data_IF_118617113726
#
_entry.id   IF_118617113726
#
_cell.length_a   1.000
_cell.length_b   1.000
_cell.length_c   1.000
_cell.angle_alpha   90.00
_cell.angle_beta   90.00
_cell.angle_gamma   90.00
#
_symmetry.space_group_name_H-M   'P 1'
#
loop_
_entity.id
_entity.type
_entity.pdbx_description
1 polymer ?
#
# COMPACT_ATOMS: atom_id res chain seq x y z
N UNK A 1 -22.41 -14.16 -5.01
CA UNK A 1 -22.33 -14.70 -6.34
C UNK A 1 -21.46 -14.15 -6.67
N UNK A 2 -20.85 -13.05 -7.72
CA UNK A 2 -19.83 -12.75 -8.18
C UNK A 2 -18.26 -13.56 -7.44
N UNK A 3 -18.19 -13.39 -6.46
CA UNK A 3 -17.24 -14.46 -6.10
C UNK A 3 -16.76 -15.84 -5.98
N UNK A 4 -18.34 -16.03 -6.48
CA UNK A 4 -17.93 -17.51 -6.50
C UNK A 4 -17.87 -18.21 -8.20
N UNK A 5 -18.74 -17.39 -8.56
CA UNK A 5 -18.23 -17.34 -10.41
C UNK A 5 -17.01 -16.97 -10.80
N UNK A 6 -16.51 -15.96 -9.97
CA UNK A 6 -14.39 -15.64 -9.99
C UNK A 6 -13.79 -16.42 -9.52
N UNK A 7 -14.36 -17.47 -8.30
CA UNK A 7 -13.23 -18.45 -7.93
C UNK A 7 -13.82 -19.67 -9.20
N UNK A 8 -14.80 -20.32 -9.64
CA UNK A 8 -15.23 -21.34 -10.80
C UNK A 8 -14.21 -20.54 -11.40
N UNK A 9 -14.50 -19.63 -12.42
CA UNK A 9 -13.29 -19.56 -13.78
C UNK A 9 -12.06 -19.54 -13.03
N UNK A 10 -11.51 -19.00 -12.42
CA UNK A 10 -9.97 -19.21 -12.12
C UNK A 10 -9.37 -20.24 -11.83
N UNK A 11 -10.28 -21.29 -11.09
CA UNK A 11 -9.72 -22.47 -10.30
C UNK A 11 -9.99 -23.45 -11.91
N UNK A 12 -10.93 -22.95 -13.02
CA UNK A 12 -10.58 -23.82 -14.05
C UNK A 12 -9.08 -23.75 -15.03
N UNK A 13 -9.29 -21.52 -15.09
CA UNK A 13 -8.35 -21.78 -16.12
C UNK A 13 -6.71 -22.15 -15.21
N UNK A 14 -6.87 -22.35 -14.05
CA UNK A 14 -5.56 -23.18 -13.31
C UNK A 14 -5.12 -24.40 -13.44
N UNK A 15 -6.21 -25.50 -13.88
CA UNK A 15 -6.41 -26.64 -13.56
C UNK A 15 -5.78 -27.34 -14.95
N UNK A 16 -4.71 -28.29 -14.55
CA UNK A 16 -3.77 -28.80 -15.32
C UNK A 16 -4.14 -29.37 -16.46
N UNK A 17 -5.31 -29.82 -16.84
CA UNK A 17 -6.22 -30.11 -18.27
C UNK A 17 -6.64 -29.18 -18.80
N UNK A 18 -6.52 -27.82 -18.82
CA UNK A 18 -6.96 -26.44 -19.28
C UNK A 18 -6.33 -26.03 -20.28
N UNK A 19 -7.21 -26.18 -22.13
CA UNK A 19 -6.39 -25.42 -23.04
C UNK A 19 -7.29 -24.10 -23.42
N UNK A 20 -6.31 -23.12 -23.83
CA UNK A 20 -6.82 -21.98 -23.72
C UNK A 20 -8.09 -22.18 -24.91
N UNK A 21 -9.34 -21.16 -24.19
CA UNK A 21 -10.74 -20.87 -25.11
C UNK A 21 -11.27 -19.48 -24.92
N UNK A 22 -12.57 -19.78 -25.63
CA UNK A 22 -12.14 -17.95 -25.78
C UNK A 22 -13.91 -18.15 -24.63
N UNK A 23 -13.94 -16.77 -24.21
CA UNK A 23 -15.19 -16.78 -22.74
C UNK A 23 -16.16 -17.49 -23.36
N UNK A 24 -16.68 -17.46 -24.17
CA UNK A 24 -17.91 -17.96 -24.37
C UNK A 24 -18.01 -19.82 -24.25
N UNK A 25 -16.74 -20.46 -25.01
CA UNK A 25 -16.24 -21.79 -24.46
C UNK A 25 -16.24 -21.82 -23.25
N UNK A 26 -15.62 -21.47 -22.47
CA UNK A 26 -15.32 -21.20 -20.98
C UNK A 26 -16.96 -21.15 -20.57
N UNK A 27 -17.75 -20.22 -20.63
CA UNK A 27 -19.02 -20.31 -19.95
C UNK A 27 -20.23 -21.49 -20.03
N UNK A 28 -19.82 -21.98 -21.48
CA UNK A 28 -20.58 -23.14 -22.22
C UNK A 28 -20.06 -24.39 -21.23
N UNK A 29 -18.38 -24.77 -21.22
CA UNK A 29 -17.80 -25.81 -20.42
C UNK A 29 -18.29 -25.69 -18.77
N UNK A 30 -18.42 -24.63 -18.52
CA UNK A 30 -18.56 -24.79 -16.80
C UNK A 30 -20.25 -24.32 -16.47
N UNK A 31 -21.13 -24.56 -17.57
CA UNK A 31 -22.46 -24.09 -17.20
C UNK A 31 -22.57 -22.87 -16.87
N UNK A 32 -22.01 -21.64 -16.75
CA UNK A 32 -22.08 -20.45 -15.87
C UNK A 32 -23.70 -20.04 -15.91
N UNK A 33 -24.25 -20.41 -18.06
CA UNK A 33 -25.69 -19.39 -18.21
C UNK A 33 -26.76 -20.53 -17.63
N UNK A 34 -26.54 -21.85 -16.46
CA UNK A 34 -27.70 -22.43 -16.20
C UNK A 34 -27.66 -22.15 -15.16
N UNK A 35 -26.80 -20.73 -14.18
CA UNK A 35 -27.21 -20.41 -13.16
C UNK A 35 -27.05 -19.25 -12.88
N UNK A 36 -26.24 -18.26 -13.61
CA UNK A 36 -25.91 -17.16 -13.55
C UNK A 36 -26.43 -15.84 -14.82
N UNK A 37 -26.81 -15.01 -14.99
CA UNK A 37 -27.14 -13.98 -16.29
C UNK A 37 -25.63 -14.02 -16.79
N UNK A 38 -25.94 -13.69 -18.23
CA UNK A 38 -24.79 -13.08 -19.52
C UNK A 38 -23.91 -12.09 -18.39
N UNK A 39 -24.94 -10.87 -17.81
CA UNK A 39 -24.43 -9.98 -17.34
C UNK A 39 -23.57 -9.98 -16.52
N UNK A 40 -23.88 -10.52 -15.58
CA UNK A 40 -23.12 -11.25 -14.22
C UNK A 40 -21.51 -11.69 -14.82
N UNK A 41 -22.09 -12.43 -15.65
CA UNK A 41 -20.60 -13.10 -16.49
C UNK A 41 -19.62 -12.49 -17.10
N UNK A 42 -19.73 -11.23 -17.68
CA UNK A 42 -19.21 -10.34 -18.26
C UNK A 42 -18.95 -9.56 -17.60
N UNK A 43 -19.69 -9.59 -16.06
CA UNK A 43 -18.76 -8.07 -14.96
C UNK A 43 -17.83 -8.75 -14.77
N UNK A 44 -17.64 -10.24 -14.10
CA UNK A 44 -16.70 -10.96 -13.47
C UNK A 44 -15.53 -11.33 -14.08
N UNK A 45 -15.75 -11.58 -15.72
CA UNK A 45 -14.65 -11.39 -16.36
C UNK A 45 -14.05 -10.14 -16.44
N UNK A 46 -14.79 -8.83 -16.68
CA UNK A 46 -14.05 -7.68 -16.74
C UNK A 46 -13.12 -7.34 -15.45
N UNK A 47 -13.45 -7.75 -14.03
CA UNK A 47 -12.71 -7.83 -12.91
C UNK A 47 -11.88 -8.51 -12.92
N UNK A 48 -11.97 -9.81 -13.32
CA UNK A 48 -10.45 -11.09 -13.95
C UNK A 48 -9.45 -10.29 -14.58
N UNK A 49 -10.22 -9.49 -16.03
CA UNK A 49 -8.91 -8.79 -16.59
C UNK A 49 -8.35 -7.78 -15.92
N UNK A 50 -9.15 -6.80 -15.31
CA UNK A 50 -8.37 -5.59 -14.72
C UNK A 50 -7.94 -6.18 -13.52
N UNK A 51 -7.92 -6.91 -12.71
CA UNK A 51 -7.47 -7.52 -11.88
C UNK A 51 -5.84 -8.60 -11.69
N UNK A 52 -6.08 -8.65 -13.44
CA UNK A 52 -5.25 -10.33 -14.20
C UNK A 52 -4.97 -11.20 -13.61
N UNK A 53 -6.23 -12.06 -13.52
CA UNK A 53 -6.00 -13.46 -13.30
C UNK A 53 -6.22 -13.94 -14.53
N UNK A 54 -6.53 -13.43 -15.60
CA UNK A 54 -6.59 -13.68 -16.83
C UNK A 54 -5.76 -13.24 -18.21
N UNK A 55 -5.42 -13.36 -19.17
CA UNK A 55 -4.75 -12.91 -20.04
C UNK A 55 -5.13 -13.66 -21.61
N UNK A 56 -5.17 -12.29 -22.34
CA UNK A 56 -5.63 -12.90 -23.70
C UNK A 56 -4.73 -13.01 -24.71
N UNK A 57 -4.64 -14.25 -25.19
CA UNK A 57 -4.05 -14.20 -26.76
C UNK A 57 -4.45 -13.44 -27.97
N UNK A 58 -3.53 -13.29 -29.23
CA UNK A 58 -3.98 -12.56 -30.24
C UNK A 58 -5.06 -12.89 -30.51
N UNK A 59 -5.99 -14.22 -30.20
CA UNK A 59 -6.89 -15.06 -30.76
C UNK A 59 -8.68 -14.93 -29.74
N UNK A 60 -7.88 -13.73 -29.02
CA UNK A 60 -9.18 -14.08 -27.92
C UNK A 60 -9.34 -15.33 -26.84
N UNK A 61 -8.21 -15.47 -27.11
CA UNK A 61 -8.07 -16.75 -25.71
C UNK A 61 -7.78 -16.63 -24.84
N UNK A 62 -8.63 -16.95 -23.95
CA UNK A 62 -8.06 -16.96 -22.33
C UNK A 62 -6.92 -17.62 -21.78
N UNK A 63 -6.00 -17.38 -20.91
CA UNK A 63 -4.97 -18.04 -20.42
C UNK A 63 -4.98 -17.59 -18.76
N UNK A 64 -4.55 -18.48 -18.20
CA UNK A 64 -4.01 -17.83 -16.88
C UNK A 64 -2.83 -17.00 -17.32
N UNK A 65 -1.98 -16.22 -16.45
CA UNK A 65 -0.56 -15.51 -16.69
C UNK A 65 0.26 -16.76 -16.51
N UNK A 66 0.35 -17.70 -16.10
CA UNK A 66 1.21 -18.77 -15.11
C UNK A 66 1.63 -19.19 -16.90
N UNK A 67 0.75 -19.54 -17.81
CA UNK A 67 0.17 -20.29 -18.87
C UNK A 67 1.05 -19.52 -20.43
N UNK A 68 0.58 -17.92 -20.05
CA UNK A 68 1.29 -17.15 -20.77
C UNK A 68 3.10 -17.09 -20.83
N UNK A 69 3.42 -17.48 -19.77
CA UNK A 69 4.57 -17.03 -19.08
C UNK A 69 4.74 -16.03 -18.74
N UNK A 70 3.68 -15.14 -18.27
CA UNK A 70 3.84 -13.67 -17.43
C UNK A 70 3.33 -13.94 -16.18
N UNK A 71 4.31 -13.18 -15.75
CA UNK A 71 3.67 -13.28 -13.88
C UNK A 71 3.23 -11.78 -13.90
N UNK A 72 1.95 -11.75 -12.74
CA UNK A 72 1.61 -10.44 -12.03
C UNK A 72 2.47 -10.58 -10.60
N UNK A 73 2.87 -9.10 -10.36
CA UNK A 73 3.39 -9.10 -9.24
C UNK A 73 3.52 -7.45 -9.02
N UNK A 74 4.02 -7.01 -7.52
CA UNK A 74 4.20 -5.69 -7.13
C UNK A 74 5.96 -5.75 -7.75
N UNK A 75 6.21 -4.61 -8.46
CA UNK A 75 7.80 -4.21 -8.84
C UNK A 75 8.35 -3.46 -7.52
N UNK A 76 9.23 -4.17 -6.38
CA UNK A 76 10.03 -3.67 -5.80
C UNK A 76 11.43 -2.90 -6.27
N UNK A 77 11.44 -2.04 -6.39
CA UNK A 77 12.72 -1.16 -7.00
C UNK A 77 14.36 -0.95 -5.77
N UNK A 78 15.14 -1.34 -6.41
CA UNK A 78 16.30 -0.56 -5.77
C UNK A 78 17.15 0.21 -6.15
N UNK A 79 17.90 0.88 -5.21
CA UNK A 79 18.39 2.10 -5.61
C UNK A 79 19.77 2.49 -6.28
N UNK A 80 19.94 0.90 -6.77
CA UNK A 80 20.92 0.37 -7.92
C UNK A 80 20.46 0.18 -9.32
N UNK A 81 18.99 0.17 -9.81
CA UNK A 81 17.94 0.80 -10.83
C UNK A 81 17.91 -0.71 -11.01
N UNK A 82 17.86 -1.94 -10.50
CA UNK A 82 17.31 -3.33 -10.81
C UNK A 82 16.29 -3.18 -9.31
N UNK A 83 15.45 -4.04 -9.61
CA UNK A 83 14.08 -3.98 -8.62
C UNK A 83 13.76 -6.15 -8.94
N UNK A 84 13.14 -6.50 -8.30
CA UNK A 84 12.45 -7.77 -8.21
C UNK A 84 10.47 -7.34 -7.75
N UNK A 85 10.45 -8.40 -9.09
CA UNK A 85 8.80 -8.95 -8.93
C UNK A 85 8.55 -9.72 -7.79
N UNK A 86 7.83 -8.92 -6.66
CA UNK A 86 7.23 -10.14 -5.49
C UNK A 86 5.63 -10.56 -5.97
N UNK A 87 5.23 -11.38 -6.05
CA UNK A 87 4.07 -12.05 -6.24
C UNK A 87 3.27 -11.97 -4.75
N UNK A 88 2.00 -12.62 -5.18
CA UNK A 88 0.98 -12.38 -4.29
C UNK A 88 0.85 -13.80 -3.42
N UNK A 89 1.72 -14.89 -4.38
CA UNK A 89 1.50 -16.31 -3.60
C UNK A 89 2.87 -16.61 -3.25
N UNK A 90 2.85 -16.44 -1.45
CA UNK A 90 4.13 -16.75 -0.50
C UNK A 90 5.14 -17.38 -0.83
N UNK A 91 4.70 -18.78 -1.27
CA UNK A 91 5.29 -20.10 -2.04
C UNK A 91 6.20 -19.67 -3.05
N UNK A 92 6.18 -18.86 -4.31
CA UNK A 92 6.62 -18.08 -5.15
C UNK A 92 8.43 -17.26 -4.65
N UNK A 93 9.40 -17.72 -5.25
CA UNK A 93 10.69 -16.99 -5.70
C UNK A 93 10.42 -15.39 -6.52
N UNK A 94 10.64 -14.09 -5.41
CA UNK A 94 10.73 -13.16 -6.47
C UNK A 94 11.36 -13.42 -7.51
N UNK A 95 11.02 -12.74 -8.58
CA UNK A 95 11.73 -12.89 -9.67
C UNK A 95 12.58 -11.71 -10.02
N UNK A 96 14.10 -11.94 -10.12
CA UNK A 96 14.66 -10.79 -10.19
C UNK A 96 15.00 -9.71 -11.75
N UNK A 97 14.50 -9.11 -12.00
CA UNK A 97 14.54 -7.49 -12.73
C UNK A 97 15.82 -6.69 -13.19
N UNK A 98 16.72 -7.04 -13.98
CA UNK A 98 17.86 -6.29 -14.26
C UNK A 98 17.48 -4.80 -14.39
N UNK A 99 18.44 -4.00 -14.62
CA UNK A 99 18.15 -2.42 -14.51
C UNK A 99 17.59 -2.07 -16.03
N UNK A 100 18.07 -3.02 -17.16
CA UNK A 100 17.56 -2.77 -18.63
C UNK A 100 16.36 -3.28 -18.62
N UNK A 101 15.88 -4.25 -17.98
CA UNK A 101 14.24 -4.58 -18.13
C UNK A 101 13.24 -4.19 -17.46
N UNK A 102 13.24 -3.54 -16.55
CA UNK A 102 12.40 -2.28 -15.48
C UNK A 102 11.16 -1.83 -16.64
N UNK A 103 11.68 -1.55 -17.84
CA UNK A 103 10.47 -1.15 -18.44
C UNK A 103 9.40 0.22 -17.99
N UNK A 104 10.49 1.47 -17.16
CA UNK A 104 9.66 2.13 -16.74
C UNK A 104 9.02 1.79 -15.40
N UNK A 105 8.85 0.79 -15.05
CA UNK A 105 8.37 0.71 -13.26
C UNK A 105 8.82 1.61 -12.60
N UNK A 106 7.97 1.90 -11.61
CA UNK A 106 8.14 2.45 -10.34
C UNK A 106 8.64 1.81 -9.49
N UNK A 107 8.45 1.94 -8.26
CA UNK A 107 8.30 1.28 -7.06
C UNK A 107 6.85 1.09 -6.95
N UNK A 108 6.60 -0.34 -6.04
CA UNK A 108 5.20 -0.52 -5.74
C UNK A 108 4.16 -0.64 -7.17
N UNK A 109 4.44 -0.55 -8.67
CA UNK A 109 3.66 -0.28 -9.56
C UNK A 109 3.49 -2.34 -9.51
N UNK A 110 2.40 -2.23 -9.74
CA UNK A 110 1.12 -3.72 -10.32
C UNK A 110 2.06 -3.78 -11.77
N UNK A 111 3.05 -4.86 -11.82
CA UNK A 111 3.13 -5.26 -12.94
C UNK A 111 2.97 -7.12 -14.16
N UNK A 112 3.22 -6.84 -15.42
CA UNK A 112 3.14 -8.39 -15.58
C UNK A 112 4.75 -8.51 -16.15
N UNK A 113 5.36 -9.12 -15.74
CA UNK A 113 6.69 -9.48 -16.02
C UNK A 113 6.88 -11.30 -16.75
N UNK A 114 7.41 -10.94 -17.67
CA UNK A 114 7.98 -12.69 -17.93
C UNK A 114 9.59 -13.03 -17.35
N UNK A 115 9.52 -14.81 -17.32
CA UNK A 115 10.70 -15.14 -17.39
C UNK A 115 11.57 -15.04 -18.44
N UNK A 116 13.28 -14.62 -18.05
CA UNK A 116 13.66 -14.56 -19.77
C UNK A 116 14.55 -15.33 -19.42
N UNK A 117 15.18 -15.65 -17.51
CA UNK A 117 16.24 -16.45 -17.54
C UNK A 117 15.92 -17.41 -16.55
N UNK A 118 15.66 -19.04 -16.51
CA UNK A 118 15.03 -19.83 -15.19
C UNK A 118 16.66 -19.83 -14.52
N UNK A 119 16.28 -20.09 -13.56
CA UNK A 119 17.16 -20.57 -12.28
C UNK A 119 18.18 -21.93 -12.69
N UNK A 120 19.62 -21.26 -12.20
CA UNK A 120 20.41 -22.07 -12.65
C UNK A 120 21.28 -22.36 -11.76
N UNK A 121 21.79 -23.28 -10.58
CA UNK A 121 22.80 -23.37 -9.59
C UNK A 121 22.15 -22.48 -8.08
N UNK A 122 23.27 -21.36 -8.15
CA UNK A 122 22.79 -20.38 -7.21
C UNK A 122 22.43 -19.12 -8.00
N UNK A 123 22.04 -19.21 -9.36
CA UNK A 123 21.60 -17.61 -9.82
C UNK A 123 19.62 -17.53 -9.92
N UNK A 124 19.19 -16.38 -9.22
CA UNK A 124 17.85 -16.66 -9.59
C UNK A 124 17.32 -16.53 -10.56
N UNK A 125 16.30 -16.37 -11.39
CA UNK A 125 15.19 -16.33 -12.28
C UNK A 125 15.56 -14.95 -12.36
N UNK A 126 15.68 -14.89 -13.58
CA UNK A 126 15.25 -13.69 -14.03
C UNK A 126 14.44 -13.09 -14.99
N UNK A 127 13.96 -11.90 -15.17
CA UNK A 127 12.46 -11.57 -15.98
C UNK A 127 12.93 -10.07 -16.84
N UNK A 128 11.64 -9.68 -17.32
CA UNK A 128 11.69 -8.47 -17.60
C UNK A 128 10.14 -7.81 -17.66
N UNK A 129 9.73 -6.51 -17.41
CA UNK A 129 8.85 -6.18 -17.03
C UNK A 129 8.00 -6.16 -18.27
N UNK A 130 7.36 -6.49 -18.87
CA UNK A 130 6.21 -6.46 -20.15
C UNK A 130 5.49 -5.44 -20.25
N UNK A 131 4.59 -5.08 -19.14
CA UNK A 131 3.96 -3.47 -19.08
C UNK A 131 3.90 -3.70 -17.49
N UNK A 132 3.16 -2.02 -17.05
CA UNK A 132 2.95 -1.98 -15.11
C UNK A 132 1.32 -1.47 -16.17
N UNK A 133 0.91 -2.26 -14.91
CA UNK A 133 -0.70 -2.27 -15.12
C UNK A 133 -1.45 -1.46 -14.20
N UNK A 134 -1.05 -0.92 -13.01
CA UNK A 134 -1.28 -0.33 -12.31
C UNK A 134 -0.04 0.72 -11.45
N UNK A 135 -0.07 1.91 -11.95
CA UNK A 135 0.63 2.81 -10.65
C UNK A 135 0.21 3.08 -9.47
N UNK A 136 1.20 2.88 -8.39
CA UNK A 136 1.08 2.84 -7.05
C UNK A 136 1.09 4.38 -7.10
N UNK A 137 2.44 5.10 -7.55
CA UNK A 137 3.10 6.27 -7.36
C UNK A 137 2.61 6.86 -7.94
N UNK A 138 1.40 8.34 -7.51
CA UNK A 138 0.74 9.69 -8.13
C UNK A 138 1.88 10.95 -7.83
N UNK A 139 2.17 10.97 -6.51
CA UNK A 139 2.68 11.98 -6.07
C UNK A 139 4.05 11.96 -5.90
N UNK A 140 5.21 12.63 -5.64
CA UNK A 140 6.56 12.58 -5.03
C UNK A 140 6.76 14.01 -4.71
N UNK A 141 7.56 13.38 -3.61
CA UNK A 141 7.73 14.65 -2.47
C UNK A 141 9.91 14.87 -3.14
N UNK A 142 9.99 16.12 -3.29
CA UNK A 142 11.16 16.48 -3.28
C UNK A 142 12.20 17.86 -3.47
N UNK A 143 13.12 18.17 -3.93
CA UNK A 143 13.31 19.89 -3.95
C UNK A 143 13.41 20.12 -5.36
N UNK A 144 13.22 21.38 -5.39
CA UNK A 144 12.82 22.13 -6.52
C UNK A 144 14.13 22.52 -7.39
N UNK A 145 14.91 22.61 -8.39
CA UNK A 145 15.43 22.81 -9.62
C UNK A 145 14.71 24.10 -10.32
N UNK A 146 14.83 25.25 -10.44
CA UNK A 146 14.44 26.06 -11.23
C UNK A 146 15.45 26.53 -12.40
N UNK A 147 15.12 26.52 -13.37
CA UNK A 147 15.33 26.94 -14.64
C UNK A 147 14.66 27.92 -15.39
N UNK A 148 15.02 28.88 -16.38
CA UNK A 148 14.28 29.79 -16.87
C UNK A 148 12.61 29.77 -17.09
N UNK A 149 12.53 28.56 -18.11
CA UNK A 149 11.39 28.22 -18.56
C UNK A 149 10.81 26.84 -18.61
N UNK A 150 11.47 26.08 -17.53
CA UNK A 150 11.20 25.14 -17.06
C UNK A 150 11.71 24.41 -15.32
N UNK A 151 11.52 23.26 -14.83
CA UNK A 151 12.52 22.97 -13.67
C UNK A 151 12.41 21.39 -13.62
N UNK A 152 13.38 20.91 -12.26
CA UNK A 152 13.22 19.43 -12.14
C UNK A 152 12.91 19.09 -10.80
N UNK A 153 12.23 18.42 -10.02
CA UNK A 153 12.03 17.81 -8.78
C UNK A 153 12.95 16.97 -8.84
N UNK A 154 13.70 17.18 -7.71
CA UNK A 154 14.62 16.24 -7.55
C UNK A 154 13.82 14.94 -6.59
N UNK A 155 13.58 13.39 -7.13
CA UNK A 155 12.17 12.95 -5.45
C UNK A 155 13.56 12.90 -4.72
N UNK A 156 13.38 12.80 -3.15
CA UNK A 156 13.93 12.06 -2.11
C UNK A 156 14.11 10.92 -1.78
N UNK A 157 13.08 9.91 -2.62
CA UNK A 157 12.96 8.73 -2.86
C UNK A 157 13.81 8.62 -3.80
N UNK A 158 15.06 7.68 -3.97
CA UNK A 158 15.70 7.42 -4.85
C UNK A 158 16.00 6.70 -6.40
N UNK A 159 13.85 6.21 -6.17
CA UNK A 159 13.85 5.04 -6.79
C UNK A 159 13.29 5.74 -7.77
N UNK A 160 13.14 6.94 -7.78
CA UNK A 160 12.20 7.63 -8.64
C UNK A 160 13.26 9.10 -9.62
N UNK A 161 13.23 8.77 -10.46
CA UNK A 161 14.51 9.38 -11.37
C UNK A 161 13.39 10.82 -11.23
N UNK A 162 14.40 12.42 -11.46
CA UNK A 162 13.79 13.82 -11.57
C UNK A 162 12.70 13.47 -12.59
N UNK A 163 11.17 14.63 -11.88
CA UNK A 163 10.59 15.08 -12.20
C UNK A 163 10.38 16.13 -12.79
N UNK A 164 10.20 16.50 -14.14
CA UNK A 164 10.20 17.67 -15.16
C UNK A 164 8.93 18.31 -15.04
N UNK A 165 9.25 19.80 -14.36
CA UNK A 165 8.19 20.72 -14.66
C UNK A 165 8.02 21.82 -15.34
N UNK A 166 7.24 21.81 -16.11
CA UNK A 166 6.76 22.88 -16.98
C UNK A 166 6.75 24.43 -16.11
N UNK A 167 7.15 25.49 -16.71
CA UNK A 167 6.58 26.78 -16.19
C UNK A 167 5.36 27.28 -15.19
N UNK A 168 4.32 26.84 -16.35
CA UNK A 168 3.13 26.99 -16.12
C UNK A 168 2.50 26.41 -14.71
N UNK A 169 3.19 25.04 -14.18
CA UNK A 169 3.16 24.05 -13.35
C UNK A 169 4.10 24.42 -11.78
N UNK A 170 4.83 25.58 -11.90
CA UNK A 170 5.86 25.91 -10.93
C UNK A 170 5.01 26.13 -9.28
N UNK A 171 3.70 26.31 -9.56
CA UNK A 171 3.00 26.82 -8.30
C UNK A 171 3.52 28.01 -7.11
N UNK A 172 3.90 28.78 -7.64
CA UNK A 172 4.35 30.00 -6.88
C UNK A 172 6.10 28.74 -6.51
N UNK A 173 6.54 28.36 -7.15
CA UNK A 173 7.35 27.35 -6.15
C UNK A 173 9.06 27.70 -6.32
N UNK A 174 9.86 28.54 -5.65
CA UNK A 174 11.30 29.18 -5.93
C UNK A 174 11.98 27.74 -5.83
N UNK A 175 13.25 28.36 -6.11
CA UNK A 175 14.56 27.02 -6.03
C UNK A 175 14.79 26.56 -4.86
N UNK A 176 14.88 25.50 -4.43
CA UNK A 176 15.67 24.81 -3.32
C UNK A 176 14.02 24.44 -2.36
N UNK A 177 12.93 25.12 -2.85
CA UNK A 177 11.84 24.67 -2.30
C UNK A 177 11.39 23.13 -2.60
N UNK A 178 10.89 22.66 -1.08
CA UNK A 178 10.24 21.26 -1.18
C UNK A 178 8.98 21.06 -1.73
N UNK A 179 8.87 20.96 -2.79
CA UNK A 179 7.47 20.91 -2.86
C UNK A 179 6.89 19.01 -3.32
N UNK A 180 5.15 19.05 -3.16
CA UNK A 180 4.39 17.98 -3.63
C UNK A 180 4.21 17.79 -5.14
N UNK A 181 4.59 17.11 -5.92
CA UNK A 181 4.45 17.04 -7.40
C UNK A 181 3.38 16.11 -7.87
N UNK A 182 2.30 16.07 -8.35
CA UNK A 182 1.36 14.93 -9.12
C UNK A 182 2.21 14.88 -10.11
N UNK A 183 2.28 13.54 -10.84
CA UNK A 183 2.37 12.88 -11.88
C UNK A 183 1.77 13.22 -13.19
N UNK A 184 2.16 13.77 -14.13
CA UNK A 184 1.20 13.86 -15.06
C UNK A 184 1.32 12.93 -16.66
N UNK A 185 2.74 12.58 -16.44
CA UNK A 185 3.07 11.72 -17.57
C UNK A 185 4.16 10.81 -16.32
N UNK A 186 3.65 9.38 -16.75
CA UNK A 186 4.65 8.89 -16.47
C UNK A 186 6.27 8.46 -17.14
N UNK A 187 7.43 8.02 -16.23
CA UNK A 187 8.67 7.71 -17.42
C UNK A 187 8.59 6.55 -18.70
N UNK A 188 8.69 7.18 -19.57
CA UNK A 188 8.56 6.20 -20.45
C UNK A 188 9.77 6.65 -21.97
N UNK A 189 10.23 5.10 -22.10
CA UNK A 189 12.14 5.10 -22.90
C UNK A 189 12.88 6.20 -22.11
N UNK A 190 13.28 7.20 -23.27
CA UNK A 190 14.15 8.40 -22.61
C UNK A 190 13.93 9.44 -22.25
N UNK A 191 12.36 9.40 -21.97
CA UNK A 191 11.70 10.69 -21.44
C UNK A 191 11.21 10.72 -20.01
N UNK A 192 11.94 11.65 -19.46
CA UNK A 192 11.59 11.86 -18.11
C UNK A 192 9.79 11.80 -17.40
N UNK A 193 9.85 11.57 -15.87
CA UNK A 193 8.43 11.60 -15.84
C UNK A 193 8.53 13.09 -15.78
N UNK A 194 6.93 13.90 -16.23
CA UNK A 194 6.20 15.03 -16.01
C UNK A 194 5.25 15.13 -14.87
N UNK A 195 5.53 16.17 -14.08
CA UNK A 195 4.53 16.55 -13.17
C UNK A 195 3.79 18.14 -13.09
N UNK A 196 2.87 18.54 -12.16
CA UNK A 196 2.65 19.79 -11.48
C UNK A 196 2.81 19.65 -10.09
N UNK A 197 3.57 21.13 -9.83
CA UNK A 197 3.16 21.57 -8.49
C UNK A 197 2.27 21.16 -7.65
N UNK A 198 1.86 20.69 -6.59
CA UNK A 198 0.34 20.94 -6.00
C UNK A 198 0.49 21.66 -4.83
N UNK A 199 1.59 21.33 -4.34
CA UNK A 199 2.09 22.10 -2.78
C UNK A 199 3.61 22.76 -2.95
N UNK A 200 3.77 23.48 -2.12
CA UNK A 200 4.87 24.01 -1.35
C UNK A 200 4.71 23.48 0.03
N UNK A 201 5.84 23.02 0.06
CA UNK A 201 6.04 22.82 2.00
C UNK A 201 7.22 23.96 2.28
N UNK A 202 7.94 23.97 2.24
CA UNK A 202 9.20 25.34 2.52
C UNK A 202 10.26 24.90 1.66
N UNK A 203 11.23 26.00 2.20
CA UNK A 203 12.60 25.53 1.79
C UNK A 203 13.42 24.26 2.15
N UNK A 204 13.81 24.13 1.83
CA UNK A 204 14.55 22.51 2.60
C UNK A 204 15.38 22.80 3.22
N UNK A 205 15.89 23.99 4.17
CA UNK A 205 16.56 24.48 5.09
C UNK A 205 15.96 24.89 6.16
N UNK A 206 14.72 24.92 6.11
CA UNK A 206 13.48 25.31 7.12
C UNK A 206 13.42 23.88 8.13
N UNK A 207 13.37 24.34 8.89
CA UNK A 207 12.79 23.42 10.14
C UNK A 207 11.96 22.84 10.24
N UNK A 208 11.66 21.52 10.29
CA UNK A 208 10.78 20.41 10.44
C UNK A 208 10.48 19.93 9.14
N UNK A 209 10.81 20.68 7.93
CA UNK A 209 10.39 20.44 6.69
C UNK A 209 11.16 18.64 6.38
N UNK A 210 11.98 18.20 6.88
CA UNK A 210 11.99 16.97 6.55
C UNK A 210 11.02 15.91 7.35
N UNK A 211 10.49 16.29 8.56
CA UNK A 211 9.59 15.50 8.92
C UNK A 211 8.16 15.53 7.99
N UNK A 212 7.87 17.21 7.63
CA UNK A 212 6.49 17.15 6.63
C UNK A 212 6.37 16.25 5.30
N UNK A 213 8.02 16.43 4.90
CA UNK A 213 8.18 15.76 3.37
C UNK A 213 7.84 14.36 3.91
N UNK A 214 8.61 13.47 4.55
CA UNK A 214 7.76 11.94 5.04
C UNK A 214 6.41 12.11 5.50
N UNK A 215 6.06 12.78 6.17
CA UNK A 215 4.15 12.84 6.08
C UNK A 215 3.93 12.54 5.04
N UNK A 216 4.42 13.96 3.79
CA UNK A 216 3.61 14.15 2.47
C UNK A 216 3.79 12.39 1.78
N UNK A 217 5.45 12.11 1.85
CA UNK A 217 6.01 10.55 0.88
C UNK A 217 5.10 9.79 1.16
N UNK A 218 4.56 9.42 2.51
CA UNK A 218 3.67 8.07 2.85
C UNK A 218 2.26 8.33 2.60
N UNK A 219 1.58 9.52 2.03
CA UNK A 219 0.58 9.67 2.41
C UNK A 219 -0.38 10.05 3.53
N UNK A 220 0.56 10.13 5.03
CA UNK A 220 -0.21 10.51 6.26
C UNK A 220 -0.99 11.46 6.21
N UNK A 221 -2.35 11.61 6.92
CA UNK A 221 -3.20 12.66 6.94
C UNK A 221 -2.41 13.79 7.94
N UNK A 222 -1.94 15.47 7.97
CA UNK A 222 -1.45 16.06 8.95
C UNK A 222 -2.81 16.33 9.40
N UNK A 223 -4.28 16.55 9.72
CA UNK A 223 -5.03 16.56 10.50
C UNK A 223 -6.16 15.46 10.01
N UNK A 224 -6.41 15.05 11.80
CA UNK A 224 -7.66 14.45 11.99
C UNK A 224 -8.89 14.75 11.13
N UNK A 225 -9.70 14.44 10.20
CA UNK A 225 -11.01 14.13 10.21
C UNK A 225 -11.81 15.16 11.02
N UNK A 226 -12.97 16.02 10.80
CA UNK A 226 -13.70 16.61 11.56
C UNK A 226 -14.47 15.88 12.48
N UNK A 227 -15.07 14.65 11.76
CA UNK A 227 -15.95 13.60 12.21
C UNK A 227 -14.95 12.88 13.21
N UNK A 228 -13.48 12.54 13.36
CA UNK A 228 -12.98 11.97 14.15
C UNK A 228 -12.97 12.69 15.46
N UNK A 229 -12.37 14.12 15.25
CA UNK A 229 -12.38 15.35 16.38
C UNK A 229 -13.19 15.34 17.12
N UNK A 230 -15.16 15.56 16.43
CA UNK A 230 -16.38 15.62 17.12
C UNK A 230 -16.32 14.32 18.03
N UNK A 231 -15.80 12.93 17.70
CA UNK A 231 -16.11 12.07 18.11
C UNK A 231 -15.06 12.24 20.00
N UNK A 232 -13.91 12.20 19.14
CA UNK A 232 -12.90 12.79 20.04
C UNK A 232 -13.81 13.94 21.53
N UNK A 233 -14.35 14.19 21.08
CA UNK A 233 -14.54 15.88 22.16
C UNK A 233 -15.50 14.88 22.78
N UNK A 234 -16.09 14.40 21.99
CA UNK A 234 -17.91 13.63 22.30
C UNK A 234 -17.34 12.38 23.74
N UNK A 235 -16.35 11.77 23.40
CA UNK A 235 -16.22 10.64 24.42
C UNK A 235 -15.02 11.12 25.25
N UNK A 236 -13.94 12.19 24.98
CA UNK A 236 -13.58 12.85 25.83
C UNK A 236 -14.18 13.40 27.76
N UNK A 237 -14.89 12.55 28.25
CA UNK A 237 -15.88 13.39 29.21
C UNK A 237 -15.22 12.86 30.77
N UNK A 238 -15.07 12.98 31.77
CA UNK A 238 -14.98 12.60 32.89
C UNK A 238 -15.55 11.43 33.18
N UNK A 239 -15.00 10.29 33.68
CA UNK A 239 -15.51 8.96 34.10
C UNK A 239 -17.07 9.33 35.07
N UNK A 240 -17.85 8.72 34.61
CA UNK A 240 -18.70 8.71 35.24
C UNK A 240 -18.85 7.94 36.38
N UNK A 241 -19.96 8.09 37.94
CA UNK A 241 -19.95 7.64 38.82
C UNK A 241 -20.71 5.92 38.18
N UNK A 242 -21.29 5.62 37.82
CA UNK A 242 -21.80 4.35 37.08
C UNK A 242 -20.26 3.08 36.74
N UNK A 243 -19.41 3.81 36.36
CA UNK A 243 -18.32 2.96 35.99
C UNK A 243 -17.47 2.60 37.14
N UNK A 244 -17.25 3.94 38.52
CA UNK A 244 -16.81 3.17 39.87
C UNK A 244 -17.47 2.27 40.72
N UNK A 245 -18.67 1.72 40.45
CA UNK A 245 -19.53 0.52 41.37
C UNK A 245 -19.30 -0.33 40.12
N UNK A 246 -19.29 0.01 38.69
CA UNK A 246 -19.19 -0.97 38.06
C UNK A 246 -17.57 -2.05 37.75
N UNK A 247 -16.86 -0.62 38.37
CA UNK A 247 -15.47 -1.38 38.45
C UNK A 247 -14.35 -1.82 39.32
N UNK A 248 -14.18 -2.78 39.47
CA UNK A 248 -13.19 -3.15 40.66
C UNK A 248 -11.81 -1.76 40.91
N UNK A 249 -12.73 -1.20 42.53
CA UNK A 249 -11.97 0.04 42.76
C UNK A 249 -10.60 -0.24 43.14
N UNK A 250 -8.94 -0.33 42.49
CA UNK A 250 -7.97 -0.61 43.04
C UNK A 250 -7.07 0.79 43.26
N UNK A 251 -7.61 2.22 43.54
CA UNK A 251 -7.47 3.23 43.82
C UNK A 251 -5.86 3.47 45.39
N UNK A 252 -6.62 2.17 46.47
CA UNK A 252 -6.10 2.18 47.45
C UNK A 252 -4.85 1.43 47.42
N UNK A 253 -4.49 0.37 46.18
CA UNK A 253 -4.02 -0.26 46.36
C UNK A 253 -2.39 0.28 45.65
N UNK A 254 -1.21 -0.16 46.03
CA UNK A 254 0.17 0.69 45.34
C UNK A 254 0.60 -0.36 44.01
N UNK A 255 0.38 0.39 43.16
CA UNK A 255 0.55 0.36 41.55
C UNK A 255 1.35 1.38 40.82
N UNK A 256 2.40 0.99 40.26
CA UNK A 256 2.94 2.38 39.68
C UNK A 256 3.46 1.66 38.25
N UNK A 257 3.76 2.61 37.46
CA UNK A 257 4.11 2.48 36.03
C UNK A 257 5.67 2.82 35.76
N UNK A 258 6.73 2.19 34.52
CA UNK A 258 7.76 2.35 34.36
C UNK A 258 7.98 2.87 33.07
N UNK A 259 7.78 4.05 32.81
CA UNK A 259 8.21 4.88 31.79
C UNK A 259 9.16 5.84 31.80
N UNK A 260 10.23 5.95 30.68
CA UNK A 260 10.80 7.37 30.82
C UNK A 260 9.91 8.82 31.27
N UNK A 261 11.64 9.29 31.31
CA UNK A 261 10.87 10.71 31.99
C UNK A 261 10.70 11.66 31.43
N UNK A 262 9.95 11.75 29.86
CA UNK A 262 9.19 12.08 29.21
C UNK A 262 7.96 11.53 28.34
N UNK A 263 7.53 10.78 28.97
CA UNK A 263 6.36 9.75 28.43
C UNK A 263 5.09 10.44 29.31
N UNK A 264 4.43 10.60 28.07
CA UNK A 264 3.08 11.43 28.06
C UNK A 264 1.28 10.73 27.88
N UNK A 265 2.28 9.00 28.03
CA UNK A 265 0.75 8.31 28.39
C UNK A 265 1.47 7.07 28.82
N UNK A 266 0.72 6.86 30.17
CA UNK A 266 1.19 5.76 30.68
C UNK A 266 -0.50 4.43 30.87
N UNK A 267 0.40 3.60 29.63
CA UNK A 267 -0.18 2.75 29.23
C UNK A 267 -0.56 1.25 29.93
N UNK A 268 0.33 1.38 30.65
CA UNK A 268 0.69 -0.18 31.76
C UNK A 268 1.37 0.29 33.15
N UNK A 269 0.32 -0.54 33.84
CA UNK A 269 1.14 -0.58 35.12
C UNK A 269 1.02 -1.73 36.13
N UNK A 270 2.09 -2.23 36.90
CA UNK A 270 2.49 -2.84 37.80
C UNK A 270 1.97 -2.81 39.28
N UNK A 271 1.30 -4.17 39.55
CA UNK A 271 1.27 -4.07 40.84
C UNK A 271 2.22 -5.80 41.68
N UNK A 272 2.47 -5.46 42.21
CA UNK A 272 2.85 -6.62 43.40
C UNK A 272 2.78 -6.99 44.54
N UNK A 273 2.79 -7.77 44.95
CA UNK A 273 2.38 -8.38 46.92
C UNK A 273 3.20 -9.80 46.85
N UNK A 274 3.64 -10.21 47.89
CA UNK A 274 4.08 -11.10 48.97
C UNK A 274 3.26 -11.86 49.37
N UNK A 275 3.08 -13.02 49.14
CA UNK A 275 1.97 -14.22 49.62
C UNK A 275 2.61 -15.00 50.64
N UNK A 276 1.65 -14.74 51.67
CA UNK A 276 1.83 -15.80 53.01
C UNK A 276 2.75 -17.41 52.66
N UNK A 277 2.81 -17.66 51.48
CA UNK A 277 3.34 -18.95 50.95
C UNK A 277 5.05 -18.43 50.41
N UNK A 278 5.06 -17.65 50.40
CA UNK A 278 6.30 -17.38 50.28
C UNK A 278 6.52 -16.66 48.65
N UNK A 279 5.48 -16.68 47.75
CA UNK A 279 5.13 -16.17 46.06
C UNK A 279 4.82 -14.99 46.03
N UNK A 280 4.94 -14.52 45.13
CA UNK A 280 4.78 -13.13 44.60
C UNK A 280 3.57 -13.26 43.79
N UNK A 281 2.39 -12.86 43.88
CA UNK A 281 1.37 -12.29 42.64
C UNK A 281 1.59 -11.20 42.14
N UNK A 282 1.52 -10.86 40.94
CA UNK A 282 1.69 -9.92 39.80
C UNK A 282 -0.01 -9.91 39.13
N UNK A 283 0.05 -8.38 39.05
CA UNK A 283 -1.09 -7.70 38.55
C UNK A 283 -0.22 -7.10 37.62
N UNK A 284 -0.98 -7.12 36.45
CA UNK A 284 -0.05 -6.21 35.14
C UNK A 284 -1.58 -5.83 34.79
N UNK A 285 -2.04 -4.04 34.59
CA UNK A 285 -2.90 -3.39 34.15
C UNK A 285 -2.53 -2.36 32.83
N UNK A 286 -3.42 -2.59 32.56
CA UNK A 286 -3.42 -1.85 31.32
C UNK A 286 -4.31 -1.17 30.86
N UNK A 287 -4.61 0.32 30.29
CA UNK A 287 -5.84 1.42 30.08
C UNK A 287 -6.36 0.72 29.21
N UNK A 288 -7.59 0.74 29.63
CA UNK A 288 -9.05 0.60 28.76
C UNK A 288 -9.65 1.29 27.47
N UNK A 289 -8.84 1.44 26.60
CA UNK A 289 -8.79 2.47 25.62
C UNK A 289 -10.29 2.09 24.96
N UNK A 290 -10.60 0.74 24.60
CA UNK A 290 -12.14 0.32 25.02
C UNK A 290 -13.26 1.11 25.33
N UNK A 291 -12.96 1.55 26.73
CA UNK A 291 -14.18 2.45 27.00
C UNK A 291 -14.64 3.85 26.10
N UNK A 292 -13.29 4.17 25.61
CA UNK A 292 -13.55 5.44 24.77
C UNK A 292 -13.84 5.22 23.31
N UNK A 293 -12.75 4.15 22.46
CA UNK A 293 -12.62 3.77 21.20
C UNK A 293 -13.67 3.19 21.28
N UNK A 294 -15.08 3.51 20.97
CA UNK A 294 -16.03 2.07 20.74
C UNK A 294 -16.15 1.47 19.39
N UNK A 295 -16.24 -0.45 19.08
CA UNK A 295 -16.30 -0.82 17.82
C UNK A 295 -17.36 0.31 16.82
N UNK A 296 -16.60 0.19 15.71
CA UNK A 296 -17.23 0.92 14.61
C UNK A 296 -17.15 2.62 14.77
N UNK A 297 -17.25 2.99 16.31
CA UNK A 297 -16.91 4.78 15.86
C UNK A 297 -15.61 5.16 15.11
N UNK A 298 -15.72 6.28 15.29
CA UNK A 298 -14.88 7.12 13.85
C UNK A 298 -13.67 6.98 14.15
N UNK A 299 -13.48 6.99 15.31
CA UNK A 299 -11.87 7.04 16.15
C UNK A 299 -11.14 5.64 15.70
N UNK A 300 -12.32 4.52 15.94
CA UNK A 300 -12.29 3.26 16.39
C UNK A 300 -11.64 2.89 14.06
N UNK A 301 -12.05 3.71 13.25
CA UNK A 301 -12.15 3.39 12.02
C UNK A 301 -10.84 4.50 11.43
N UNK A 302 -10.56 5.16 12.23
CA UNK A 302 -9.47 5.70 12.36
C UNK A 302 -7.93 5.04 12.62
N UNK A 303 -8.21 4.56 13.88
CA UNK A 303 -7.56 3.68 14.50
C UNK A 303 -6.24 2.57 13.31
#
# INVERSE_FOLDING_TARGET
MKERIKKEIVDFINSDDYKPMTLDEISEELKLLEEYTKEDIIEVIKELDNDLYIVYTKKQRVLSPLQANTHVGTFIAHKKGFGFVKYDKEDMQDLFIPSKNVNHAMHGDRVIAEIIKEASGFKRREGSIVTVIKRNTHQVVGVFERHEHFGFVKPREKSVGDVYIPEKFFNEAEEGDVVVVELTCFPYKDKKAEGKIVEVLGNENDRGIEIESIIREHGLPLEFNQKVLDNANHVAVPIPEEEYERRRDLRNETIFTMDGADAKDLDDAIQVKLLDNGNYWLGVHIADVTHYVREKSNLDKEA
#
